data_IF_404979317195
#
_entry.id   IF_404979317195
#
_cell.length_a   1.000
_cell.length_b   1.000
_cell.length_c   1.000
_cell.angle_alpha   90.00
_cell.angle_beta   90.00
_cell.angle_gamma   90.00
#
_symmetry.space_group_name_H-M   'P 1'
#
loop_
_entity.id
_entity.type
_entity.pdbx_description
1 polymer ?
#
# COMPACT_ATOMS: atom_id res chain seq x y z
N UNK A 1 0.32 56.98 93.26
CA UNK A 1 1.32 56.51 92.19
C UNK A 1 0.11 55.82 91.68
N UNK A 2 0.27 56.19 89.79
CA UNK A 2 -0.34 55.57 89.30
C UNK A 2 0.17 54.52 87.86
N UNK A 3 -0.34 53.55 88.51
CA UNK A 3 0.15 52.20 87.26
C UNK A 3 -0.57 52.79 85.86
N UNK A 4 0.06 52.51 84.75
CA UNK A 4 -0.29 53.06 83.66
C UNK A 4 -0.33 51.54 83.14
N UNK A 5 -1.63 51.16 82.87
CA UNK A 5 -2.01 49.88 81.79
C UNK A 5 -1.21 49.92 80.50
N UNK A 6 -0.12 49.36 80.58
CA UNK A 6 0.80 49.12 79.11
C UNK A 6 0.54 48.18 78.34
N UNK A 7 -0.81 47.03 79.01
CA UNK A 7 -0.53 45.80 78.40
C UNK A 7 -1.70 45.27 77.22
N UNK A 8 -2.78 46.41 76.58
CA UNK A 8 -3.65 46.37 75.53
C UNK A 8 -3.18 46.41 74.63
N UNK A 9 -2.17 47.71 73.92
CA UNK A 9 -2.04 48.31 73.01
C UNK A 9 -1.12 47.44 72.65
N UNK A 10 0.01 46.78 73.01
CA UNK A 10 0.98 45.89 72.01
C UNK A 10 0.06 44.66 72.26
N UNK A 11 -0.73 43.85 72.46
CA UNK A 11 -1.42 42.87 71.84
C UNK A 11 -2.20 43.08 71.01
N UNK A 12 -2.67 44.15 70.75
CA UNK A 12 -3.36 44.57 69.70
C UNK A 12 -2.79 44.52 68.09
N UNK A 13 -1.30 45.20 68.18
CA UNK A 13 -0.29 44.96 67.16
C UNK A 13 -0.03 44.40 66.71
N UNK A 14 0.60 42.92 67.83
CA UNK A 14 1.00 41.78 67.48
C UNK A 14 -0.13 40.93 66.89
N UNK A 15 -1.50 41.19 67.02
CA UNK A 15 -2.36 40.52 66.43
C UNK A 15 -2.82 40.60 65.26
N UNK A 16 -2.83 42.23 64.79
CA UNK A 16 -2.84 42.58 63.29
C UNK A 16 -1.64 42.62 62.66
N UNK A 17 -0.70 42.66 62.88
CA UNK A 17 0.93 42.39 62.00
C UNK A 17 0.58 40.25 61.77
N UNK A 18 -0.04 39.81 62.94
CA UNK A 18 0.08 38.73 62.34
C UNK A 18 -1.11 37.63 61.45
N UNK A 19 -2.24 38.60 61.59
CA UNK A 19 -3.11 38.18 60.56
C UNK A 19 -2.40 38.83 59.06
N UNK A 20 -1.36 40.11 58.79
CA UNK A 20 -1.16 40.63 57.81
C UNK A 20 -0.37 39.61 57.17
N UNK A 21 0.71 39.08 58.10
CA UNK A 21 1.54 37.81 57.78
C UNK A 21 0.80 36.91 56.78
N UNK A 22 0.21 35.84 57.61
CA UNK A 22 -1.02 34.70 57.31
C UNK A 22 -1.59 35.17 55.91
N UNK A 23 -2.57 36.53 55.80
CA UNK A 23 -2.91 37.28 54.82
C UNK A 23 -1.60 36.85 53.54
N UNK A 24 -0.49 37.25 54.17
CA UNK A 24 0.35 37.52 52.83
C UNK A 24 0.96 35.74 52.18
N UNK A 25 1.20 35.05 53.53
CA UNK A 25 1.20 33.69 52.99
C UNK A 25 0.06 33.32 52.17
N UNK A 26 -0.78 33.33 52.57
CA UNK A 26 -2.21 32.94 51.62
C UNK A 26 -2.18 33.66 50.23
N UNK A 27 -2.00 34.67 50.08
CA UNK A 27 -1.70 35.32 48.64
C UNK A 27 -0.84 34.36 47.77
N UNK A 28 0.75 34.04 48.60
CA UNK A 28 1.78 33.89 48.01
C UNK A 28 0.90 32.34 47.21
N UNK A 29 0.98 31.48 48.64
CA UNK A 29 0.06 29.80 48.21
C UNK A 29 -0.52 30.03 46.89
N UNK A 30 -1.58 31.07 47.07
CA UNK A 30 -2.78 30.63 45.88
C UNK A 30 -1.99 31.51 44.68
N UNK A 31 -1.42 32.16 44.21
CA UNK A 31 -0.17 33.06 43.46
C UNK A 31 0.63 32.04 42.63
N UNK A 32 1.13 31.34 43.50
CA UNK A 32 1.96 29.69 42.88
C UNK A 32 1.33 28.76 42.88
N UNK A 33 0.39 28.48 43.69
CA UNK A 33 -0.86 27.13 42.80
C UNK A 33 -1.75 28.01 41.54
N UNK A 34 -1.56 28.77 41.26
CA UNK A 34 -2.28 29.47 40.04
C UNK A 34 -1.18 30.02 39.06
N UNK A 35 -0.09 29.71 39.09
CA UNK A 35 1.00 29.79 37.97
C UNK A 35 1.57 28.61 38.10
N UNK A 36 1.35 27.67 39.11
CA UNK A 36 1.79 25.90 38.24
C UNK A 36 0.47 25.30 37.78
N UNK A 37 -1.02 26.05 38.29
CA UNK A 37 -1.79 25.43 37.31
C UNK A 37 -1.67 26.01 35.56
N UNK A 38 -1.84 27.19 35.89
CA UNK A 38 -1.52 27.52 34.31
C UNK A 38 -0.41 26.73 33.38
N UNK A 39 0.77 27.05 33.95
CA UNK A 39 1.78 26.11 33.36
C UNK A 39 1.42 24.26 33.18
N UNK A 40 0.82 23.90 33.57
CA UNK A 40 0.83 22.77 33.85
C UNK A 40 -0.50 22.75 32.39
N UNK A 41 -1.37 23.73 32.91
CA UNK A 41 -2.87 23.75 31.49
C UNK A 41 -2.28 24.26 30.08
N UNK A 42 -1.09 24.96 30.10
CA UNK A 42 -0.37 24.96 28.69
C UNK A 42 0.37 24.02 28.33
N UNK A 43 0.67 23.13 29.36
CA UNK A 43 2.31 22.16 28.67
C UNK A 43 1.20 21.24 28.40
N UNK A 44 -0.16 20.96 29.16
CA UNK A 44 -1.30 19.63 28.85
C UNK A 44 -2.09 20.43 26.75
N UNK A 45 -2.08 21.68 26.98
CA UNK A 45 -2.49 21.68 25.87
C UNK A 45 -1.27 21.51 24.94
N UNK A 46 -0.46 22.53 24.92
CA UNK A 46 1.13 22.36 23.69
C UNK A 46 1.12 20.66 23.49
N UNK A 47 1.13 19.92 24.07
CA UNK A 47 1.22 18.51 24.28
C UNK A 47 0.08 17.65 23.27
N UNK A 48 -1.17 17.94 23.75
CA UNK A 48 -2.21 17.42 22.82
C UNK A 48 -1.83 17.91 21.13
N UNK A 49 -1.87 19.68 21.22
CA UNK A 49 -1.76 19.81 20.03
C UNK A 49 -0.33 18.78 18.61
N UNK A 50 0.71 19.14 19.57
CA UNK A 50 2.03 17.92 19.06
C UNK A 50 1.65 16.85 18.90
N UNK A 51 0.96 15.90 19.64
CA UNK A 51 0.55 14.85 19.30
C UNK A 51 -0.88 14.57 18.31
N UNK A 52 -1.46 15.75 17.89
CA UNK A 52 -2.51 15.54 16.84
C UNK A 52 -1.83 15.93 15.73
N UNK A 53 -0.97 16.65 15.79
CA UNK A 53 0.30 17.10 14.37
C UNK A 53 0.59 15.46 14.01
N UNK A 54 1.40 14.80 14.76
CA UNK A 54 2.18 13.70 14.46
C UNK A 54 1.02 12.43 13.80
N UNK A 55 0.04 12.96 14.73
CA UNK A 55 -0.97 11.60 14.30
C UNK A 55 -1.61 12.13 12.48
N UNK A 56 -1.74 13.19 12.23
CA UNK A 56 -1.94 13.71 10.79
C UNK A 56 -0.79 13.47 10.11
N UNK A 57 0.26 13.95 10.79
CA UNK A 57 1.83 13.49 9.68
C UNK A 57 1.60 12.05 9.37
N UNK A 58 1.65 11.11 10.41
CA UNK A 58 1.54 9.70 9.84
C UNK A 58 0.41 9.23 9.23
N UNK A 59 -0.57 10.05 9.80
CA UNK A 59 -1.62 9.55 9.00
C UNK A 59 -1.80 10.01 7.28
N UNK A 60 -0.88 11.02 6.70
CA UNK A 60 -0.57 11.58 5.42
C UNK A 60 0.46 11.07 4.95
N UNK A 61 1.50 10.62 5.72
CA UNK A 61 2.52 9.56 4.94
C UNK A 61 2.34 8.28 4.68
N UNK A 62 1.69 7.80 5.49
CA UNK A 62 1.28 6.15 5.47
C UNK A 62 1.36 5.69 4.41
N UNK A 63 0.31 6.43 3.53
CA UNK A 63 -0.30 5.56 2.40
C UNK A 63 1.50 5.65 1.30
N UNK A 64 2.31 6.61 1.35
CA UNK A 64 3.40 6.92 0.25
C UNK A 64 4.20 5.84 1.25
N UNK A 65 4.79 5.79 2.31
CA UNK A 65 5.59 4.61 3.38
C UNK A 65 4.80 3.09 2.93
N UNK A 66 3.97 2.97 2.74
CA UNK A 66 3.04 1.65 2.39
C UNK A 66 3.63 1.19 1.10
N UNK A 67 3.44 2.16 -0.01
CA UNK A 67 3.45 2.09 -1.31
C UNK A 67 4.91 2.16 -1.43
N UNK A 68 6.14 2.85 -0.81
CA UNK A 68 7.25 2.40 -1.39
C UNK A 68 7.83 1.53 -0.23
N UNK A 69 7.20 0.57 0.81
CA UNK A 69 7.49 -0.93 1.18
C UNK A 69 7.15 -1.98 0.20
N UNK A 70 5.84 -1.70 -0.40
CA UNK A 70 5.49 -2.53 -1.76
C UNK A 70 6.63 -2.87 -2.78
N UNK A 71 7.05 -1.13 -3.03
CA UNK A 71 8.28 -1.16 -4.38
C UNK A 71 9.70 -2.04 -3.75
N UNK A 72 9.96 -1.91 -2.76
CA UNK A 72 11.38 -2.59 -2.16
C UNK A 72 11.17 -3.73 -2.15
N UNK A 73 9.69 -4.46 -1.77
CA UNK A 73 9.50 -5.83 -1.89
C UNK A 73 9.55 -6.54 -3.89
N UNK A 74 8.85 -5.51 -4.50
CA UNK A 74 9.21 -5.59 -5.63
C UNK A 74 10.53 -6.48 -6.65
N UNK A 75 11.12 -4.39 -5.78
CA UNK A 75 12.99 -4.24 -6.32
C UNK A 75 13.33 -6.08 -5.87
N UNK A 76 13.34 -6.68 -4.72
CA UNK A 76 13.59 -7.72 -4.93
C UNK A 76 13.34 -8.87 -5.36
N UNK A 77 12.16 -8.70 -5.83
CA UNK A 77 11.59 -9.73 -7.43
C UNK A 77 12.45 -9.77 -8.21
N UNK A 78 12.41 -8.36 -8.75
CA UNK A 78 13.17 -8.12 -10.16
C UNK A 78 14.81 -8.20 -9.86
N UNK A 79 15.47 -8.53 -8.58
CA UNK A 79 16.97 -8.75 -8.24
C UNK A 79 17.03 -10.41 -8.27
N UNK A 80 15.96 -11.18 -9.16
CA UNK A 80 15.95 -12.43 -8.54
C UNK A 80 15.83 -12.99 -7.26
N UNK A 81 15.11 -12.54 -6.40
CA UNK A 81 15.25 -12.87 -4.62
C UNK A 81 14.02 -13.74 -4.63
N UNK A 82 13.46 -14.51 -4.64
CA UNK A 82 11.62 -14.93 -4.37
C UNK A 82 11.37 -14.43 -3.06
N UNK A 83 10.00 -14.46 -2.99
CA UNK A 83 9.26 -13.70 -2.02
C UNK A 83 8.40 -14.76 -2.03
N UNK A 84 8.63 -15.59 -0.38
CA UNK A 84 7.09 -16.26 0.10
C UNK A 84 6.20 -16.14 0.63
N UNK A 85 6.20 -14.89 1.13
CA UNK A 85 5.46 -14.38 2.21
C UNK A 85 5.31 -13.03 1.94
N UNK A 86 4.78 -12.53 1.12
CA UNK A 86 4.57 -10.88 0.57
C UNK A 86 3.78 -10.02 1.58
N UNK A 87 3.12 -10.11 2.56
CA UNK A 87 2.53 -9.74 3.82
C UNK A 87 3.84 -9.56 4.62
N UNK A 88 3.90 -10.33 5.13
CA UNK A 88 5.36 -10.58 5.79
C UNK A 88 6.88 -9.14 5.52
N UNK A 89 6.96 -10.04 3.75
CA UNK A 89 8.07 -8.69 3.60
C UNK A 89 8.13 -7.72 3.38
N UNK A 90 6.53 -7.10 3.06
CA UNK A 90 6.22 -6.08 2.79
C UNK A 90 6.41 -5.11 4.80
N UNK A 91 5.57 -5.84 5.56
CA UNK A 91 5.75 -5.28 6.92
C UNK A 91 7.15 -5.21 7.55
N UNK A 92 7.79 -5.91 7.24
CA UNK A 92 9.23 -5.97 7.97
C UNK A 92 9.94 -4.63 6.86
N UNK A 93 9.89 -4.25 5.60
CA UNK A 93 10.23 -3.17 4.84
C UNK A 93 9.77 -2.08 5.67
N UNK A 94 7.94 -2.38 5.15
CA UNK A 94 7.47 -0.85 6.68
C UNK A 94 8.02 -0.53 7.49
N UNK A 95 8.15 -1.57 8.36
CA UNK A 95 8.75 -1.56 9.90
C UNK A 95 10.18 -0.61 9.80
N UNK A 96 10.90 -0.87 8.77
CA UNK A 96 12.45 0.07 8.88
C UNK A 96 12.02 1.40 8.25
N UNK A 97 10.62 1.67 7.62
CA UNK A 97 10.76 2.89 7.18
C UNK A 97 10.03 3.90 8.27
N UNK A 98 8.56 3.05 8.94
CA UNK A 98 8.53 3.68 10.26
C UNK A 98 9.32 3.96 11.27
N UNK A 99 10.49 3.39 11.35
CA UNK A 99 11.61 3.65 12.50
C UNK A 99 12.20 4.54 11.75
N UNK A 100 12.72 4.94 10.95
CA UNK A 100 13.37 5.96 10.32
C UNK A 100 12.36 7.18 10.38
N UNK A 101 11.40 7.38 10.50
CA UNK A 101 9.66 8.25 10.36
C UNK A 101 9.48 8.73 12.02
N UNK A 102 9.88 7.36 12.52
CA UNK A 102 9.99 7.54 14.15
C UNK A 102 11.11 8.61 14.69
N UNK A 103 12.18 8.33 14.45
CA UNK A 103 13.33 9.28 14.46
C UNK A 103 13.41 10.55 13.67
N UNK A 104 13.01 10.89 13.02
CA UNK A 104 12.54 12.09 12.68
C UNK A 104 11.71 12.72 13.28
N UNK A 105 10.68 11.98 13.57
CA UNK A 105 9.83 13.09 14.81
C UNK A 105 10.06 13.06 16.14
N UNK A 106 10.69 11.87 16.60
CA UNK A 106 11.66 12.61 17.59
C UNK A 106 12.54 13.62 17.74
N UNK A 107 13.28 13.91 16.99
CA UNK A 107 14.72 14.56 16.80
C UNK A 107 13.68 16.18 16.90
N UNK A 108 12.82 16.35 16.09
CA UNK A 108 11.97 17.64 15.49
C UNK A 108 10.96 18.00 16.50
N UNK A 109 10.24 16.54 17.38
CA UNK A 109 9.38 17.18 18.56
C UNK A 109 9.35 17.05 19.89
N UNK A 110 10.08 16.23 20.46
CA UNK A 110 10.60 15.42 21.63
C UNK A 110 9.71 14.59 22.25
N UNK A 111 8.85 13.42 21.11
CA UNK A 111 8.29 13.15 21.35
C UNK A 111 8.77 11.61 21.33
N UNK A 112 8.73 10.01 22.26
CA UNK A 112 9.06 9.42 22.22
C UNK A 112 8.27 8.33 21.34
N UNK A 113 8.49 7.96 20.31
CA UNK A 113 7.81 7.45 19.22
C UNK A 113 8.12 5.96 19.28
N UNK A 114 7.08 5.40 19.21
CA UNK A 114 6.75 3.71 18.74
C UNK A 114 5.87 3.11 17.87
N UNK A 115 5.92 2.02 16.58
CA UNK A 115 4.97 1.73 15.75
C UNK A 115 5.05 0.32 15.56
N UNK A 116 4.16 -0.04 15.37
CA UNK A 116 3.49 -1.42 14.94
C UNK A 116 2.74 -1.81 13.61
N UNK A 117 3.65 -2.54 12.31
CA UNK A 117 2.67 -2.75 11.60
C UNK A 117 1.57 -3.78 12.16
N UNK A 118 0.61 -3.65 11.64
CA UNK A 118 -0.54 -5.15 11.97
C UNK A 118 -1.17 -5.88 11.33
N UNK A 119 -1.06 -5.58 10.31
CA UNK A 119 -1.40 -6.24 8.74
C UNK A 119 -0.85 -5.22 8.00
N UNK A 120 -0.93 -5.83 6.39
CA UNK A 120 -0.73 -5.40 5.63
C UNK A 120 -1.88 -6.22 4.46
N UNK A 121 -3.11 -6.09 4.26
CA UNK A 121 -4.08 -6.87 3.34
C UNK A 121 -4.43 -6.63 2.00
N UNK A 122 -4.85 -7.89 1.35
CA UNK A 122 -5.64 -7.16 -0.20
C UNK A 122 -6.99 -6.51 -0.27
N UNK A 123 -7.52 -5.43 -0.51
CA UNK A 123 -8.62 -4.94 -0.65
C UNK A 123 -9.61 -5.56 -1.99
N UNK A 124 -10.80 -4.92 -1.19
CA UNK A 124 -12.25 -5.47 -2.77
C UNK A 124 -11.77 -4.74 -3.73
N UNK A 125 -10.59 -3.87 -3.95
CA UNK A 125 -9.63 -3.47 -5.17
C UNK A 125 -8.19 -3.95 -4.99
N UNK A 126 -8.12 -4.66 -6.92
CA UNK A 126 -7.08 -5.06 -6.74
C UNK A 126 -6.16 -4.06 -6.50
N UNK A 127 -6.58 -3.00 -7.17
CA UNK A 127 -5.59 -1.51 -7.31
C UNK A 127 -5.11 -0.90 -5.89
N UNK A 128 -4.84 -1.85 -4.67
CA UNK A 128 -4.86 -0.93 -3.35
C UNK A 128 -4.79 -2.10 -2.77
N UNK A 129 -4.08 -1.48 -1.80
CA UNK A 129 -3.47 -2.65 -0.23
C UNK A 129 -3.95 -1.77 1.01
N UNK A 130 -4.40 -1.98 2.05
CA UNK A 130 -4.88 -1.68 3.02
C UNK A 130 -3.17 -2.08 3.85
N UNK A 131 -3.03 -0.69 4.65
CA UNK A 131 -2.07 -1.17 5.69
C UNK A 131 -2.75 -0.64 7.56
N UNK A 132 -2.85 -1.62 8.31
CA UNK A 132 -2.56 -1.16 9.84
C UNK A 132 -1.52 -0.84 10.25
N UNK A 133 -1.74 0.43 11.14
CA UNK A 133 -0.29 1.20 11.98
C UNK A 133 -0.92 1.04 13.54
N UNK A 134 -0.18 0.34 13.94
CA UNK A 134 -0.60 1.11 15.57
C UNK A 134 0.62 1.79 16.36
N UNK A 135 0.17 3.01 16.13
CA UNK A 135 1.42 4.20 16.96
C UNK A 135 1.17 4.76 18.45
N UNK A 136 2.08 4.23 18.88
CA UNK A 136 2.43 4.66 20.54
C UNK A 136 3.08 5.68 20.69
N UNK A 137 2.74 6.82 21.22
CA UNK A 137 3.68 7.96 21.50
C UNK A 137 3.72 8.66 23.21
N UNK A 138 4.86 8.94 23.20
CA UNK A 138 5.03 9.33 24.68
C UNK A 138 5.65 11.01 24.67
N UNK A 139 5.11 12.03 25.31
CA UNK A 139 6.04 13.44 25.62
C UNK A 139 5.58 13.40 26.85
N UNK A 140 6.42 13.82 28.19
CA UNK A 140 6.76 13.78 29.44
C UNK A 140 5.48 12.42 30.33
N UNK A 141 4.53 13.43 30.78
CA UNK A 141 3.17 11.94 31.54
C UNK A 141 2.28 11.73 30.67
N UNK A 142 2.26 12.45 29.35
CA UNK A 142 1.22 12.42 28.33
C UNK A 142 1.61 11.31 27.17
N UNK A 143 0.51 10.53 27.17
CA UNK A 143 1.05 9.41 26.27
C UNK A 143 -0.34 8.95 25.47
N UNK A 144 -0.21 8.59 24.29
CA UNK A 144 -1.40 8.27 23.39
C UNK A 144 -1.20 6.69 22.39
N UNK A 145 -2.35 6.64 22.01
CA UNK A 145 -2.40 5.06 21.28
C UNK A 145 -3.20 5.27 20.01
N UNK A 146 -3.03 5.34 19.08
CA UNK A 146 -4.04 5.62 17.81
C UNK A 146 -3.42 3.98 16.86
N UNK A 147 -4.84 3.31 16.06
CA UNK A 147 -4.55 2.88 15.37
C UNK A 147 -4.73 3.45 14.00
N UNK A 148 -3.71 3.75 12.86
CA UNK A 148 -4.02 4.49 11.71
C UNK A 148 -4.57 2.97 10.56
N UNK A 149 -5.36 3.15 9.32
CA UNK A 149 -5.83 2.32 8.24
C UNK A 149 -5.68 3.58 7.57
N UNK A 150 -4.92 2.97 6.11
CA UNK A 150 -4.51 3.90 4.57
C UNK A 150 -4.47 2.71 3.76
N UNK A 151 -5.10 3.10 2.53
CA UNK A 151 -5.02 2.20 1.68
C UNK A 151 -3.64 2.77 0.49
N UNK A 152 -2.97 2.39 0.46
CA UNK A 152 -1.63 2.67 -0.54
C UNK A 152 -2.39 1.82 -2.54
N UNK A 153 -1.55 2.85 -3.27
CA UNK A 153 -1.69 2.63 -4.80
C UNK A 153 -1.31 1.89 -5.50
N UNK A 154 -0.91 0.41 -6.14
CA UNK A 154 -0.07 0.02 -6.72
C UNK A 154 -0.04 0.34 -7.94
N UNK A 155 -0.94 1.47 -8.52
CA UNK A 155 -1.21 1.59 -9.94
C UNK A 155 0.74 2.63 -9.97
N UNK A 156 1.14 2.03 -11.15
CA UNK A 156 2.33 2.55 -11.59
C UNK A 156 3.70 1.85 -11.02
N UNK A 157 3.26 0.92 -10.22
CA UNK A 157 4.36 -0.02 -9.69
C UNK A 157 4.61 -1.00 -10.82
N UNK A 158 5.89 -1.63 -10.27
CA UNK A 158 5.74 -2.48 -11.93
C UNK A 158 5.64 -4.20 -11.08
N UNK A 159 4.63 -4.51 -12.57
CA UNK A 159 4.44 -6.02 -11.92
C UNK A 159 5.35 -6.96 -11.61
N UNK A 160 4.87 -7.72 -10.49
CA UNK A 160 6.18 -8.79 -10.09
C UNK A 160 6.25 -10.03 -10.60
N UNK A 161 4.44 -10.98 -11.32
CA UNK A 161 4.47 -12.38 -11.60
C UNK A 161 4.95 -12.52 -12.45
N UNK A 162 5.68 -12.34 -13.72
CA UNK A 162 5.99 -12.45 -14.48
C UNK A 162 7.74 -12.74 -14.21
N UNK A 163 8.34 -11.94 -13.44
CA UNK A 163 9.62 -12.16 -13.09
C UNK A 163 9.76 -13.37 -11.62
N UNK A 164 8.43 -13.16 -11.07
CA UNK A 164 8.60 -14.35 -9.69
C UNK A 164 8.61 -15.59 -10.47
N UNK A 165 7.12 -16.05 -10.89
CA UNK A 165 6.83 -17.14 -11.43
C UNK A 165 8.46 -17.79 -12.56
N UNK A 166 8.95 -17.30 -13.47
CA UNK A 166 9.74 -17.21 -14.29
C UNK A 166 11.30 -16.83 -14.35
N UNK A 167 11.64 -16.68 -12.98
CA UNK A 167 13.07 -16.67 -12.59
C UNK A 167 13.67 -17.21 -12.82
N UNK A 168 13.65 -18.83 -12.77
CA UNK A 168 14.28 -19.94 -12.72
C UNK A 168 14.01 -19.99 -13.96
N UNK A 169 13.41 -19.89 -15.38
CA UNK A 169 13.50 -19.87 -16.41
C UNK A 169 14.97 -18.94 -17.14
N UNK A 170 15.92 -19.08 -17.33
CA UNK A 170 16.82 -17.79 -17.92
C UNK A 170 16.24 -17.54 -19.31
N UNK A 171 15.94 -15.98 -19.28
CA UNK A 171 15.86 -15.35 -20.66
C UNK A 171 14.53 -14.66 -20.60
N UNK A 172 13.96 -14.18 -18.86
CA UNK A 172 13.62 -13.08 -19.24
C UNK A 172 14.24 -11.84 -18.96
N UNK A 173 13.45 -10.58 -19.62
CA UNK A 173 14.79 -8.94 -19.44
C UNK A 173 13.13 -8.07 -19.58
N UNK A 174 13.51 -7.39 -18.42
CA UNK A 174 12.73 -6.16 -18.33
C UNK A 174 13.40 -5.13 -18.45
N UNK A 175 12.80 -4.09 -19.51
CA UNK A 175 13.24 -3.02 -19.64
C UNK A 175 12.39 -1.71 -18.74
N UNK A 176 12.60 -0.39 -19.39
CA UNK A 176 11.58 0.30 -18.50
C UNK A 176 10.05 0.01 -18.80
N UNK A 177 9.80 0.09 -19.47
CA UNK A 177 8.10 -0.18 -20.15
C UNK A 177 7.43 -1.59 -20.24
N UNK A 178 8.28 -2.68 -20.77
CA UNK A 178 8.09 -4.01 -20.97
C UNK A 178 8.98 -5.04 -20.52
N UNK A 179 7.99 -6.10 -20.10
CA UNK A 179 9.05 -7.50 -20.18
C UNK A 179 8.82 -8.25 -21.31
N UNK A 180 10.11 -8.67 -21.63
CA UNK A 180 10.67 -9.36 -22.74
C UNK A 180 10.92 -11.17 -22.42
N UNK A 181 9.74 -11.82 -22.37
CA UNK A 181 9.42 -12.69 -22.20
C UNK A 181 10.68 -14.17 -22.67
N UNK A 182 11.37 -13.71 -23.76
CA UNK A 182 12.28 -14.18 -24.85
C UNK A 182 11.93 -15.87 -24.86
N UNK A 183 12.85 -17.15 -24.76
CA UNK A 183 12.46 -18.21 -24.78
C UNK A 183 11.59 -18.79 -23.51
N UNK A 184 11.98 -17.81 -22.42
CA UNK A 184 11.72 -18.67 -21.24
C UNK A 184 9.87 -19.03 -21.34
N UNK A 185 9.06 -17.98 -21.76
CA UNK A 185 7.80 -18.18 -21.74
C UNK A 185 7.46 -19.18 -22.54
N UNK A 186 7.87 -19.49 -24.01
CA UNK A 186 7.58 -20.18 -24.32
C UNK A 186 7.90 -22.00 -24.01
N UNK A 187 9.17 -22.15 -23.35
CA UNK A 187 9.51 -23.41 -22.21
C UNK A 187 8.31 -23.22 -21.61
N UNK A 188 7.81 -22.57 -20.57
CA UNK A 188 7.16 -22.81 -19.65
C UNK A 188 5.88 -23.07 -20.26
N UNK A 189 5.23 -22.80 -21.52
CA UNK A 189 3.85 -22.94 -22.34
C UNK A 189 4.12 -24.30 -22.73
N UNK A 190 5.16 -24.94 -23.14
CA UNK A 190 5.26 -26.07 -23.60
C UNK A 190 5.35 -27.17 -22.67
N UNK A 191 5.95 -26.44 -21.64
CA UNK A 191 6.03 -27.83 -19.97
C UNK A 191 4.05 -27.91 -19.48
N UNK A 192 3.26 -26.47 -20.01
CA UNK A 192 1.72 -26.33 -19.55
C UNK A 192 0.97 -27.31 -20.51
N UNK A 193 1.72 -27.69 -21.70
CA UNK A 193 0.71 -28.09 -23.01
C UNK A 193 0.16 -26.89 -23.75
N UNK A 194 0.59 -25.74 -23.79
CA UNK A 194 -0.02 -24.71 -24.88
C UNK A 194 0.19 -25.18 -25.84
N UNK A 195 -1.20 -25.07 -27.68
CA UNK A 195 -1.03 -24.57 -28.84
C UNK A 195 0.33 -23.71 -28.75
N UNK A 196 0.90 -23.99 -29.69
CA UNK A 196 1.66 -23.14 -30.66
C UNK A 196 3.08 -22.15 -29.54
N UNK A 197 3.45 -22.80 -28.82
CA UNK A 197 4.26 -21.97 -27.70
C UNK A 197 5.31 -21.52 -28.74
N UNK A 198 5.52 -21.76 -30.07
CA UNK A 198 6.75 -21.15 -30.48
C UNK A 198 6.69 -19.72 -30.98
N UNK A 199 5.26 -19.36 -31.12
CA UNK A 199 4.60 -17.84 -31.05
C UNK A 199 4.89 -16.89 -30.17
N UNK A 200 5.29 -17.51 -28.76
CA UNK A 200 5.97 -16.88 -27.78
C UNK A 200 7.00 -16.82 -27.32
N UNK A 201 8.31 -17.07 -28.46
CA UNK A 201 9.57 -16.65 -28.12
C UNK A 201 9.89 -15.59 -28.10
N UNK A 202 9.52 -14.39 -28.69
CA UNK A 202 9.83 -13.16 -28.63
C UNK A 202 8.44 -12.63 -27.64
N UNK A 203 7.51 -13.03 -26.97
CA UNK A 203 6.87 -12.13 -26.53
C UNK A 203 6.93 -11.46 -25.19
N UNK A 204 6.00 -10.17 -25.29
CA UNK A 204 6.56 -9.40 -24.11
C UNK A 204 4.78 -8.72 -23.64
N UNK A 205 5.09 -8.29 -22.55
CA UNK A 205 4.51 -7.83 -21.60
C UNK A 205 4.21 -6.09 -20.90
N UNK A 206 3.51 -5.29 -20.66
CA UNK A 206 3.80 -4.47 -20.04
C UNK A 206 4.22 -4.43 -18.25
N UNK A 207 5.44 -4.19 -18.20
CA UNK A 207 5.88 -4.09 -16.97
C UNK A 207 5.58 -3.35 -16.09
N UNK A 208 4.79 -1.99 -16.04
CA UNK A 208 4.32 -1.01 -15.52
C UNK A 208 2.80 -1.35 -15.03
N UNK A 209 1.95 -1.61 -13.80
CA UNK A 209 0.83 -1.48 -13.48
C UNK A 209 0.02 -0.73 -13.87
N UNK A 210 -1.22 -0.75 -15.33
CA UNK A 210 -1.93 0.72 -15.84
C UNK A 210 -2.94 0.38 -15.64
N UNK A 211 -4.52 0.69 -14.88
CA UNK A 211 -5.75 0.63 -14.92
C UNK A 211 -6.15 0.70 -16.73
N UNK A 212 -6.62 -0.39 -16.64
CA UNK A 212 -7.46 0.12 -18.07
C UNK A 212 -8.57 0.88 -18.01
N UNK A 213 -8.97 1.73 -19.02
CA UNK A 213 -10.00 2.99 -18.87
C UNK A 213 -10.89 2.84 -19.22
N UNK A 214 -11.29 1.34 -19.95
CA UNK A 214 -12.34 1.25 -20.53
C UNK A 214 -13.31 -0.22 -19.60
N UNK A 215 -13.73 0.72 -18.42
CA UNK A 215 -14.62 -0.17 -17.72
C UNK A 215 -16.20 0.35 -18.18
N UNK A 216 -17.19 -0.39 -18.63
CA UNK A 216 -17.18 -1.77 -17.97
C UNK A 216 -16.77 -3.23 -19.52
N UNK A 217 -15.68 -3.75 -19.31
CA UNK A 217 -14.80 -4.22 -19.91
C UNK A 217 -15.27 -4.81 -21.28
N UNK A 218 -16.69 -4.75 -21.27
CA UNK A 218 -17.73 -5.57 -22.57
C UNK A 218 -17.11 -4.56 -23.58
N UNK A 219 -17.09 -3.43 -23.65
CA UNK A 219 -16.52 -2.66 -24.64
C UNK A 219 -15.61 -3.36 -25.73
N UNK A 220 -14.76 -3.72 -24.93
CA UNK A 220 -13.33 -5.03 -25.60
C UNK A 220 -13.83 -5.78 -27.06
N UNK A 221 -15.05 -5.77 -26.75
CA UNK A 221 -15.82 -5.98 -27.75
C UNK A 221 -16.07 -5.61 -29.27
N UNK A 222 -15.46 -3.92 -28.85
CA UNK A 222 -15.48 -3.24 -29.83
C UNK A 222 -13.51 -3.44 -30.49
N UNK A 223 -13.72 -3.67 -31.66
CA UNK A 223 -12.37 -3.66 -32.22
C UNK A 223 -11.25 -2.41 -31.99
N UNK A 224 -11.51 -1.31 -32.09
CA UNK A 224 -10.45 -0.12 -31.46
C UNK A 224 -9.92 -0.09 -29.87
N UNK A 225 -11.13 -0.82 -29.09
CA UNK A 225 -11.36 -0.64 -27.92
C UNK A 225 -10.32 -1.77 -27.62
N UNK A 226 -10.44 -3.06 -28.17
CA UNK A 226 -9.62 -3.84 -28.08
C UNK A 226 -7.87 -3.74 -28.23
N UNK A 227 -8.21 -3.35 -29.45
CA UNK A 227 -6.68 -3.22 -30.16
C UNK A 227 -6.13 -2.01 -29.68
N UNK A 228 -6.23 -0.61 -28.86
CA UNK A 228 -5.85 0.14 -28.05
C UNK A 228 -5.57 -0.60 -26.43
N UNK A 229 -6.37 -1.19 -26.17
CA UNK A 229 -5.64 -1.97 -24.74
C UNK A 229 -4.70 -2.84 -24.53
N UNK A 230 -4.41 -3.37 -25.73
CA UNK A 230 -3.84 -4.61 -26.18
C UNK A 230 -2.22 -3.70 -26.65
N UNK A 231 -2.66 -2.65 -27.29
CA UNK A 231 -1.22 -1.66 -27.89
C UNK A 231 -0.79 -0.67 -26.25
N UNK A 232 -1.43 0.08 -25.65
CA UNK A 232 -1.27 0.38 -24.31
C UNK A 232 -1.22 -0.58 -23.07
N UNK A 233 -1.17 -1.84 -23.23
CA UNK A 233 -0.94 -2.67 -22.35
C UNK A 233 -2.07 -2.74 -20.62
N UNK A 234 -2.73 -2.40 -20.55
CA UNK A 234 -3.85 -2.02 -19.76
C UNK A 234 -3.50 -3.25 -18.87
N UNK A 235 -3.97 -3.47 -17.55
CA UNK A 235 -4.26 -4.54 -16.68
C UNK A 235 -6.13 -3.95 -16.41
N UNK A 236 -6.35 -5.05 -16.34
CA UNK A 236 -7.78 -5.65 -16.39
C UNK A 236 -7.92 -6.18 -15.01
N UNK A 237 -9.15 -5.52 -14.06
CA UNK A 237 -9.56 -6.19 -12.54
C UNK A 237 -9.84 -7.63 -13.15
N UNK A 238 -9.65 -8.71 -12.21
CA UNK A 238 -10.38 -10.32 -12.60
C UNK A 238 -10.49 -10.56 -11.12
N UNK A 239 -12.04 -11.45 -10.89
CA UNK A 239 -11.96 -12.19 -10.45
C UNK A 239 -11.05 -13.89 -10.33
N UNK A 240 -10.56 -13.92 -11.29
CA UNK A 240 -9.93 -15.50 -11.71
C UNK A 240 -8.09 -15.08 -11.37
N UNK A 241 -7.82 -13.92 -11.45
CA UNK A 241 -6.47 -13.13 -11.62
C UNK A 241 -5.87 -13.06 -10.34
N UNK A 242 -4.59 -12.89 -9.79
CA UNK A 242 -3.84 -12.74 -8.51
C UNK A 242 -4.15 -10.96 -8.41
N UNK A 243 -4.42 -10.70 -6.32
CA UNK A 243 -4.11 -9.78 -6.48
C UNK A 243 -2.31 -9.16 -6.42
N UNK A 244 -2.06 -8.52 -5.99
CA UNK A 244 -0.03 -7.67 -6.07
C UNK A 244 0.14 -8.50 -5.17
N UNK A 245 -0.13 -8.83 -3.87
CA UNK A 245 0.44 -9.55 -3.06
C UNK A 245 0.86 -10.79 -3.76
N UNK A 246 0.08 -11.90 -4.12
CA UNK A 246 0.13 -13.50 -4.69
C UNK A 246 1.00 -13.05 -6.25
N UNK A 247 1.09 -11.89 -6.86
CA UNK A 247 1.90 -11.88 -7.71
C UNK A 247 3.46 -11.55 -7.19
N UNK A 248 3.44 -10.69 -5.94
CA UNK A 248 5.22 -10.99 -5.43
C UNK A 248 5.28 -12.24 -5.22
N UNK A 249 4.70 -13.54 -4.95
CA UNK A 249 4.82 -14.69 -4.34
C UNK A 249 4.67 -15.64 -5.88
N UNK A 250 4.78 -15.18 -6.91
CA UNK A 250 4.67 -15.83 -8.15
C UNK A 250 3.19 -16.30 -8.21
N UNK A 251 2.35 -16.14 -7.75
CA UNK A 251 0.97 -16.71 -8.10
C UNK A 251 0.08 -16.22 -9.11
N UNK A 252 -0.71 -17.31 -10.49
CA UNK A 252 -1.16 -16.33 -11.47
C UNK A 252 -2.74 -16.16 -11.02
N UNK A 253 -3.05 -17.05 -9.67
CA UNK A 253 -4.47 -17.18 -9.41
C UNK A 253 -4.36 -16.62 -8.15
N UNK A 254 -5.35 -16.37 -7.31
CA UNK A 254 -5.53 -16.37 -5.52
C UNK A 254 -6.87 -16.06 -5.55
N UNK A 255 -7.27 -16.41 -3.95
CA UNK A 255 -8.87 -15.89 -3.55
C UNK A 255 -9.16 -14.76 -3.37
N UNK A 256 -8.16 -14.17 -3.76
CA UNK A 256 -8.74 -12.30 -3.51
C UNK A 256 -8.90 -12.42 -5.11
N UNK A 257 -9.77 -10.75 -5.18
CA UNK A 257 -10.01 -9.91 -6.06
C UNK A 257 -8.76 -9.44 -6.37
N UNK A 258 -8.41 -9.60 -7.94
CA UNK A 258 -7.00 -9.50 -8.62
C UNK A 258 -6.95 -8.73 -9.87
N UNK A 259 -6.21 -8.92 -10.95
CA UNK A 259 -6.24 -8.32 -12.10
C UNK A 259 -5.01 -9.19 -12.73
N UNK A 260 -5.48 -8.81 -14.15
CA UNK A 260 -4.87 -9.54 -15.34
C UNK A 260 -4.10 -8.53 -16.40
N UNK A 261 -3.23 -8.87 -17.33
CA UNK A 261 -2.87 -8.12 -18.60
C UNK A 261 -2.37 -9.35 -19.50
N UNK A 262 -2.66 -8.72 -20.71
CA UNK A 262 -2.62 -9.24 -21.88
C UNK A 262 -1.00 -9.72 -22.49
N UNK A 263 -0.45 -10.64 -22.68
CA UNK A 263 0.97 -11.18 -22.92
C UNK A 263 0.75 -10.97 -24.74
N UNK A 264 1.65 -10.20 -25.58
CA UNK A 264 1.58 -10.59 -26.99
C UNK A 264 2.39 -11.18 -27.41
N UNK A 265 2.58 -11.87 -28.43
CA UNK A 265 3.64 -12.54 -29.03
C UNK A 265 4.09 -11.23 -29.92
N UNK A 266 5.51 -11.48 -30.10
CA UNK A 266 6.36 -10.56 -31.37
C UNK A 266 6.28 -11.19 -32.69
N UNK A 267 6.00 -12.62 -32.91
CA UNK A 267 6.39 -13.35 -34.12
C UNK A 267 4.61 -14.11 -34.42
N UNK A 268 3.94 -13.55 -35.16
CA UNK A 268 2.86 -14.05 -35.52
C UNK A 268 3.08 -15.31 -36.04
N UNK A 269 1.96 -16.61 -36.07
CA UNK A 269 2.07 -17.75 -37.09
C UNK A 269 1.25 -17.57 -37.83
N UNK A 270 2.12 -17.48 -38.97
CA UNK A 270 1.66 -17.14 -40.83
C UNK A 270 1.16 -15.58 -40.50
N UNK A 271 -0.25 -15.45 -40.57
CA UNK A 271 -0.68 -13.99 -40.35
C UNK A 271 -1.52 -13.56 -39.27
N UNK A 272 -1.57 -14.67 -38.28
CA UNK A 272 -1.94 -14.20 -36.72
C UNK A 272 -1.15 -14.26 -35.66
N UNK A 273 -1.22 -12.71 -35.08
CA UNK A 273 -1.05 -12.98 -33.94
C UNK A 273 -2.16 -13.43 -32.83
N UNK A 274 -1.05 -13.68 -31.66
CA UNK A 274 -1.82 -15.01 -30.96
C UNK A 274 -1.38 -14.03 -29.51
N UNK A 275 -2.49 -13.01 -29.17
CA UNK A 275 -2.51 -12.60 -27.48
C UNK A 275 -2.77 -13.38 -26.18
N UNK A 276 -2.84 -13.09 -25.39
CA UNK A 276 -3.41 -14.23 -24.31
C UNK A 276 -3.45 -13.75 -22.95
N UNK A 277 -4.06 -13.96 -21.97
CA UNK A 277 -4.29 -13.14 -20.75
C UNK A 277 -2.78 -13.65 -19.43
N UNK A 278 -2.50 -13.17 -18.85
CA UNK A 278 -1.34 -13.27 -17.93
C UNK A 278 -2.04 -14.52 -17.07
N UNK A 279 -3.15 -14.32 -16.95
CA UNK A 279 -4.01 -15.11 -15.79
C UNK A 279 -4.05 -16.76 -16.60
N UNK A 280 -4.41 -16.66 -17.93
CA UNK A 280 -4.41 -18.25 -18.53
C UNK A 280 -3.41 -18.80 -18.15
N UNK A 281 -2.19 -18.00 -18.85
CA UNK A 281 -1.24 -18.68 -19.10
C UNK A 281 -0.37 -19.46 -17.62
N UNK A 282 -0.43 -18.43 -16.67
CA UNK A 282 0.39 -18.60 -14.96
C UNK A 282 -0.63 -19.21 -14.03
N UNK A 283 -1.84 -19.68 -14.26
CA UNK A 283 -2.88 -20.17 -13.61
C UNK A 283 -2.81 -21.66 -13.71
N UNK A 284 -2.20 -22.37 -12.30
CA UNK A 284 -1.93 -24.14 -12.42
C UNK A 284 -2.93 -25.11 -13.32
N UNK A 285 -4.33 -24.43 -13.98
CA UNK A 285 -4.55 -25.06 -15.05
C UNK A 285 -5.70 -24.18 -16.14
N UNK A 286 -4.88 -24.36 -17.19
CA UNK A 286 -5.32 -23.83 -18.52
C UNK A 286 -5.95 -24.11 -19.41
N UNK A 287 -7.35 -23.62 -19.41
CA UNK A 287 -8.75 -24.15 -20.50
C UNK A 287 -8.86 -22.64 -21.08
N UNK A 288 -7.92 -22.09 -21.62
CA UNK A 288 -7.99 -21.00 -22.70
C UNK A 288 -8.69 -21.94 -23.81
N UNK A 289 -9.48 -21.36 -24.87
CA UNK A 289 -9.60 -21.66 -25.61
C UNK A 289 -9.10 -19.91 -26.72
N UNK A 290 -8.67 -20.61 -28.32
CA UNK A 290 -8.44 -19.62 -28.77
C UNK A 290 -9.81 -18.82 -29.71
N UNK A 291 -10.05 -17.93 -29.86
CA UNK A 291 -10.90 -16.81 -30.37
C UNK A 291 -10.31 -16.23 -31.62
N UNK A 292 -10.85 -16.39 -32.55
CA UNK A 292 -10.74 -15.24 -33.54
C UNK A 292 -12.07 -14.41 -33.96
N UNK A 293 -11.62 -13.30 -33.43
CA UNK A 293 -12.28 -12.10 -33.26
C UNK A 293 -13.15 -11.85 -34.83
N UNK A 294 -12.31 -11.83 -35.94
CA UNK A 294 -12.40 -11.51 -37.16
C UNK A 294 -11.01 -11.08 -37.38
N UNK A 295 -11.28 -9.67 -38.04
CA UNK A 295 -10.45 -8.47 -38.34
C UNK A 295 -9.03 -8.46 -37.31
N UNK A 296 -8.76 -8.91 -36.49
CA UNK A 296 -8.00 -8.81 -35.32
C UNK A 296 -6.84 -9.86 -35.07
N UNK A 297 -6.32 -9.22 -34.13
CA UNK A 297 -5.44 -10.41 -33.62
C UNK A 297 -5.90 -11.11 -32.75
N UNK A 298 -5.51 -13.15 -32.96
CA UNK A 298 -6.32 -13.78 -32.40
C UNK A 298 -5.98 -13.63 -31.36
N UNK A 299 -6.91 -14.17 -29.72
CA UNK A 299 -7.09 -13.89 -28.42
C UNK A 299 -7.15 -15.54 -27.98
N UNK A 300 -6.21 -15.87 -26.98
CA UNK A 300 -6.55 -17.23 -26.23
C UNK A 300 -7.35 -16.74 -24.82
N UNK A 301 -8.35 -17.43 -24.51
CA UNK A 301 -8.99 -16.79 -23.23
C UNK A 301 -9.75 -18.01 -22.91
N UNK A 302 -10.47 -18.00 -21.89
CA UNK A 302 -11.39 -19.00 -21.26
C UNK A 302 -12.72 -17.94 -21.09
N UNK A 303 -13.97 -19.14 -21.18
CA UNK A 303 -14.88 -18.74 -21.61
C UNK A 303 -15.54 -17.92 -20.45
N UNK A 304 -15.39 -17.77 -19.57
CA UNK A 304 -15.52 -16.85 -18.80
C UNK A 304 -15.16 -15.26 -19.17
N UNK A 305 -13.28 -15.03 -19.66
CA UNK A 305 -13.25 -14.50 -20.16
C UNK A 305 -13.49 -13.36 -21.16
N UNK A 306 -14.19 -14.26 -22.35
CA UNK A 306 -15.11 -14.06 -23.72
C UNK A 306 -16.24 -13.23 -23.24
N UNK A 307 -16.93 -13.29 -22.21
CA UNK A 307 -18.41 -12.86 -21.63
C UNK A 307 -17.71 -11.41 -21.07
N UNK A 308 -16.63 -11.24 -20.17
CA UNK A 308 -16.35 -10.25 -19.61
C UNK A 308 -15.90 -9.05 -20.91
N UNK A 309 -15.35 -9.62 -21.61
CA UNK A 309 -14.28 -8.92 -22.87
C UNK A 309 -15.68 -8.52 -23.59
N UNK A 310 -16.68 -9.21 -23.71
CA UNK A 310 -18.03 -8.76 -24.83
C UNK A 310 -17.53 -9.35 -26.19
N UNK A 311 -16.64 -10.78 -26.09
CA UNK A 311 -16.48 -11.25 -27.67
C UNK A 311 -16.94 -12.66 -27.48
N UNK A 312 -18.49 -12.48 -27.37
CA UNK A 312 -19.00 -13.54 -27.86
C UNK A 312 -19.52 -13.68 -29.23
N UNK A 313 -18.92 -15.09 -29.65
CA UNK A 313 -19.20 -15.76 -30.97
C UNK A 313 -20.70 -15.41 -31.21
N UNK A 314 -21.30 -14.80 -32.28
CA UNK A 314 -22.32 -14.74 -32.92
C UNK A 314 -23.07 -15.98 -32.92
N UNK A 315 -23.40 -16.82 -32.21
CA UNK A 315 -23.98 -17.94 -32.33
C UNK A 315 -24.90 -17.98 -33.63
N UNK A 316 -24.53 -17.84 -34.83
CA UNK A 316 -25.15 -17.96 -36.14
C UNK A 316 -26.34 -18.93 -36.03
N UNK A 317 -27.79 -18.86 -35.63
CA UNK A 317 -28.78 -19.31 -35.78
C UNK A 317 -28.99 -20.10 -37.57
#
# INVERSE_FOLDING_TARGET
>A
MKRKNLGSEGNMIVGTTAILIVGLLLICIFVLTSVNYIQNSNIDSESNDIFKYVIDDYSANLENLGRDSIAEATQKVYNGLPVFDSENEIEDNLNDLLDAKNQELKDKYDIDLSSEVMSVEPTDSPWKILFKVKLHGKKGKEEFNQIIERNSSIEGLRDPLPIAKLTIASGIMAYDDEIHYKTALSAYMLIHNFDSPESYIEATAPMHIRKCPYDPYVHHGDPGVLKDCLKSGYFHESADGSCYLCRLEGKGKCPHYGMEVFIQPHTPLGNESLSCSDHVVFADHYNGEKIDPGDWDSLILDSSHRKKYGLVLNESY
#
